data_IF_141956726946
#
_entry.id   IF_141956726946
#
_cell.length_a   1.000
_cell.length_b   1.000
_cell.length_c   1.000
_cell.angle_alpha   90.00
_cell.angle_beta   90.00
_cell.angle_gamma   90.00
#
_symmetry.space_group_name_H-M   'P 1'
#
loop_
_entity.id
_entity.type
_entity.pdbx_description
1 polymer ?
#
# COMPACT_ATOMS: atom_id res chain seq x y z
N UNK A 1 -20.34 -8.44 -25.91
CA UNK A 1 -19.41 -7.66 -24.66
C UNK A 1 -20.41 -8.10 -23.28
N UNK A 2 -20.97 -8.88 -23.46
CA UNK A 2 -21.77 -9.63 -21.86
C UNK A 2 -21.30 -10.79 -22.33
N UNK A 3 -21.25 -11.52 -23.18
CA UNK A 3 -20.70 -12.51 -23.33
C UNK A 3 -19.22 -13.25 -22.45
N UNK A 4 -18.42 -12.46 -22.32
CA UNK A 4 -16.98 -12.42 -21.16
C UNK A 4 -17.37 -12.66 -19.61
N UNK A 5 -18.44 -11.65 -19.80
CA UNK A 5 -19.27 -12.13 -17.96
C UNK A 5 -20.22 -13.23 -18.58
N UNK A 6 -20.70 -13.70 -19.44
CA UNK A 6 -21.67 -14.57 -19.21
C UNK A 6 -20.79 -15.84 -19.66
N UNK A 7 -19.84 -16.41 -19.74
CA UNK A 7 -19.21 -17.51 -19.80
C UNK A 7 -19.47 -18.24 -18.43
N UNK A 8 -20.49 -18.44 -17.95
CA UNK A 8 -21.29 -19.70 -16.82
C UNK A 8 -20.41 -19.51 -15.27
N UNK A 9 -20.19 -18.39 -14.97
CA UNK A 9 -20.22 -18.23 -13.64
C UNK A 9 -18.80 -17.91 -12.96
N UNK A 10 -18.00 -18.32 -14.34
CA UNK A 10 -16.39 -18.20 -13.67
C UNK A 10 -15.20 -16.89 -13.84
N UNK A 11 -15.99 -16.32 -14.39
CA UNK A 11 -15.45 -14.68 -14.52
C UNK A 11 -15.50 -14.63 -12.59
N UNK A 12 -16.03 -14.39 -12.31
CA UNK A 12 -16.35 -13.68 -10.72
C UNK A 12 -15.12 -14.02 -10.18
N UNK A 13 -14.80 -15.94 -10.39
CA UNK A 13 -13.59 -16.72 -9.58
C UNK A 13 -12.04 -16.16 -10.23
N UNK A 14 -12.36 -15.67 -11.32
CA UNK A 14 -10.81 -15.38 -12.06
C UNK A 14 -10.33 -13.73 -11.54
N UNK A 15 -11.81 -13.16 -11.84
CA UNK A 15 -11.88 -11.57 -11.46
C UNK A 15 -11.58 -11.27 -10.09
N UNK A 16 -11.85 -12.30 -9.47
CA UNK A 16 -11.49 -12.37 -7.54
C UNK A 16 -10.20 -12.59 -7.25
N UNK A 17 -9.58 -13.52 -8.36
CA UNK A 17 -8.10 -14.17 -7.52
C UNK A 17 -7.61 -12.66 -8.23
N UNK A 18 -7.81 -12.50 -8.95
CA UNK A 18 -6.89 -11.34 -9.94
C UNK A 18 -7.16 -10.09 -8.69
N UNK A 19 -8.29 -9.53 -8.76
CA UNK A 19 -8.55 -8.69 -7.40
C UNK A 19 -8.02 -9.15 -5.97
N UNK A 20 -7.73 -9.87 -5.46
CA UNK A 20 -7.20 -10.43 -4.42
C UNK A 20 -5.77 -10.17 -4.64
N UNK A 21 -5.00 -10.77 -5.67
CA UNK A 21 -3.81 -10.20 -5.89
C UNK A 21 -3.37 -9.00 -5.84
N UNK A 22 -3.96 -8.15 -6.89
CA UNK A 22 -3.89 -6.63 -6.87
C UNK A 22 -3.99 -5.88 -5.55
N UNK A 23 -5.16 -6.54 -4.57
CA UNK A 23 -5.62 -6.13 -3.62
C UNK A 23 -4.04 -6.29 -2.08
N UNK A 24 -3.65 -7.61 -2.44
CA UNK A 24 -2.59 -8.10 -1.29
C UNK A 24 -0.98 -6.73 -1.75
N UNK A 25 -0.76 -6.70 -3.05
CA UNK A 25 -0.18 -5.70 -3.86
C UNK A 25 0.15 -4.46 -3.23
N UNK A 26 -1.48 -3.57 -3.40
CA UNK A 26 -1.30 -2.44 -3.01
C UNK A 26 -1.66 -2.15 -1.51
N UNK A 27 -2.55 -3.48 -0.75
CA UNK A 27 -2.30 -3.09 0.68
C UNK A 27 -0.41 -2.81 1.32
N UNK A 28 0.43 -4.04 0.74
CA UNK A 28 1.89 -3.94 0.77
C UNK A 28 2.27 -2.06 0.19
N UNK A 29 2.05 -1.59 -0.94
CA UNK A 29 2.52 -0.60 -1.12
C UNK A 29 2.17 0.74 -0.37
N UNK A 30 0.43 0.75 0.42
CA UNK A 30 0.33 1.61 1.22
C UNK A 30 1.13 1.71 2.62
N UNK A 31 1.26 -0.01 2.62
CA UNK A 31 1.65 0.63 4.34
C UNK A 31 3.57 0.84 3.77
N UNK A 32 4.16 0.71 3.00
CA UNK A 32 5.38 1.02 3.17
C UNK A 32 5.38 2.56 2.83
N UNK A 33 4.32 2.96 1.92
CA UNK A 33 4.11 4.62 2.28
C UNK A 33 3.68 5.17 3.20
N UNK A 34 2.89 4.70 4.08
CA UNK A 34 2.51 4.74 5.52
C UNK A 34 3.85 4.82 6.40
N UNK A 35 4.94 3.81 6.15
CA UNK A 35 5.97 3.35 7.63
C UNK A 35 6.77 5.05 6.90
N UNK A 36 6.81 5.05 5.92
CA UNK A 36 8.24 6.20 4.86
C UNK A 36 7.51 7.47 5.84
N UNK A 37 6.43 7.72 5.94
CA UNK A 37 5.90 8.92 6.94
C UNK A 37 6.09 9.07 8.30
N UNK A 38 6.24 8.04 8.95
CA UNK A 38 6.07 8.02 10.27
C UNK A 38 7.88 8.00 10.49
N UNK A 39 8.82 7.35 9.84
CA UNK A 39 10.17 7.60 9.91
C UNK A 39 10.32 8.87 9.78
N UNK A 40 10.36 9.34 8.44
CA UNK A 40 10.54 10.66 8.14
C UNK A 40 10.14 11.38 9.68
N UNK A 41 8.81 11.85 10.35
CA UNK A 41 9.05 12.90 11.13
C UNK A 41 9.61 12.51 12.20
N UNK A 42 9.81 10.88 12.54
CA UNK A 42 10.71 11.34 13.61
C UNK A 42 12.46 11.06 13.67
N UNK A 43 12.44 10.90 12.04
CA UNK A 43 14.04 11.84 11.91
C UNK A 43 14.16 13.50 12.26
N UNK A 44 12.93 13.75 11.61
CA UNK A 44 13.20 15.36 11.55
C UNK A 44 12.84 16.21 13.31
N UNK A 45 12.57 14.64 14.55
CA UNK A 45 12.39 15.32 15.53
C UNK A 45 13.92 15.42 16.17
N UNK A 46 14.24 14.23 15.64
CA UNK A 46 16.17 13.97 15.73
C UNK A 46 16.72 14.79 15.46
N UNK A 47 16.93 15.23 14.27
CA UNK A 47 17.84 16.32 13.63
C UNK A 47 17.92 17.73 14.74
N UNK A 48 16.07 17.92 15.39
CA UNK A 48 15.78 18.92 15.69
C UNK A 48 15.93 19.21 17.19
N UNK A 49 16.52 18.11 18.17
CA UNK A 49 16.90 17.98 19.14
C UNK A 49 18.47 17.61 19.11
N UNK A 50 18.96 17.34 18.48
CA UNK A 50 20.46 17.35 17.74
C UNK A 50 21.56 18.64 18.36
N UNK A 51 20.59 19.61 17.23
CA UNK A 51 20.96 20.73 17.24
C UNK A 51 20.85 22.14 18.03
N UNK A 52 19.91 21.66 19.53
CA UNK A 52 19.77 22.14 20.61
C UNK A 52 20.63 21.97 21.67
N UNK A 53 21.64 20.18 21.04
CA UNK A 53 22.56 19.90 22.06
C UNK A 53 24.13 20.57 21.50
N UNK A 54 24.31 20.97 20.99
CA UNK A 54 25.54 21.76 19.70
C UNK A 54 25.97 22.76 20.07
N UNK A 55 24.86 23.69 21.06
CA UNK A 55 24.95 24.99 21.39
C UNK A 55 25.04 25.20 22.88
#
# INVERSE_FOLDING_TARGET
MAEFFAMGGYAFYVWGSYGVTALFMLIEVILVIRNKRTIMQRLARMVRMNSQVEK
#
